data_IF_746114552076
#
_entry.id   IF_746114552076
#
_cell.length_a   1.000
_cell.length_b   1.000
_cell.length_c   1.000
_cell.angle_alpha   90.00
_cell.angle_beta   90.00
_cell.angle_gamma   90.00
#
_symmetry.space_group_name_H-M   'P 1'
#
loop_
_entity.id
_entity.type
_entity.pdbx_description
1 polymer ?
#
# COMPACT_ATOMS: atom_id res chain seq x y z
N UNK A 1 54.13 42.95 74.55
CA UNK A 1 53.54 42.89 73.47
C UNK A 1 53.11 41.92 72.92
N UNK A 2 52.03 41.32 72.79
CA UNK A 2 51.82 40.08 71.68
C UNK A 2 50.45 39.94 71.77
N UNK A 3 49.91 40.30 70.50
CA UNK A 3 48.68 40.38 70.22
C UNK A 3 48.89 39.15 68.95
N UNK A 4 48.12 38.34 68.84
CA UNK A 4 47.44 37.88 67.83
C UNK A 4 48.02 36.69 66.67
N UNK A 5 47.31 35.34 66.93
CA UNK A 5 47.90 34.03 65.89
C UNK A 5 46.98 33.37 66.04
N UNK A 6 46.15 33.05 66.59
CA UNK A 6 45.07 32.18 66.51
C UNK A 6 43.79 32.27 66.08
N UNK A 7 43.70 33.53 65.42
CA UNK A 7 42.36 33.49 65.14
C UNK A 7 41.85 33.30 63.63
N UNK A 8 43.28 33.18 63.00
CA UNK A 8 43.26 32.59 61.90
C UNK A 8 42.86 31.33 61.03
N UNK A 9 43.24 30.17 62.09
CA UNK A 9 43.17 28.91 61.65
C UNK A 9 41.39 28.60 61.37
N UNK A 10 40.59 28.85 62.06
CA UNK A 10 39.36 28.56 62.06
C UNK A 10 38.67 29.03 60.46
N UNK A 11 38.89 29.61 59.87
CA UNK A 11 38.21 30.28 58.77
C UNK A 11 38.63 29.29 57.61
N UNK A 12 40.09 28.61 57.42
CA UNK A 12 40.15 27.67 55.97
C UNK A 12 39.30 26.32 56.54
N UNK A 13 38.98 25.81 57.59
CA UNK A 13 38.32 24.05 57.88
C UNK A 13 37.25 24.43 57.29
N UNK A 14 36.25 25.57 57.47
CA UNK A 14 35.36 25.45 57.27
C UNK A 14 34.93 25.73 55.45
N UNK A 15 35.70 26.62 54.68
CA UNK A 15 36.35 26.38 53.01
C UNK A 15 36.29 24.95 53.07
N UNK A 16 36.90 24.32 53.05
CA UNK A 16 37.54 23.02 52.97
C UNK A 16 36.09 22.34 53.20
N UNK A 17 35.66 22.03 53.76
CA UNK A 17 34.36 21.29 53.96
C UNK A 17 33.35 21.30 52.82
N UNK A 18 33.08 22.98 53.36
CA UNK A 18 31.63 23.62 51.55
C UNK A 18 32.49 23.12 50.87
N UNK A 19 33.45 22.80 50.28
CA UNK A 19 34.09 22.45 48.77
C UNK A 19 34.30 20.95 48.62
N UNK A 20 34.37 20.51 49.61
CA UNK A 20 34.65 18.72 49.63
C UNK A 20 33.01 18.32 49.31
N UNK A 21 32.02 19.10 50.12
CA UNK A 21 30.40 18.72 50.45
C UNK A 21 29.96 18.59 48.29
N UNK A 22 30.53 19.86 47.86
CA UNK A 22 29.97 20.02 46.44
C UNK A 22 30.74 19.30 45.82
N UNK A 23 31.76 19.00 45.82
CA UNK A 23 32.34 18.16 44.62
C UNK A 23 31.30 16.71 45.03
N UNK A 24 31.42 16.44 45.88
CA UNK A 24 30.81 15.08 46.14
C UNK A 24 29.01 14.95 45.77
N UNK A 25 28.47 16.08 46.27
CA UNK A 25 27.25 16.08 45.33
C UNK A 25 27.08 16.22 44.17
N UNK A 26 28.30 16.89 43.05
CA UNK A 26 28.09 16.90 41.83
C UNK A 26 29.00 15.38 41.30
N UNK A 27 29.62 14.86 42.00
CA UNK A 27 29.70 13.56 41.89
C UNK A 27 28.35 12.38 41.44
N UNK A 28 27.86 12.53 42.98
CA UNK A 28 26.87 11.70 43.15
C UNK A 28 25.73 11.99 42.03
N UNK A 29 25.48 13.35 41.44
CA UNK A 29 24.77 13.82 40.25
C UNK A 29 25.35 13.55 39.08
N UNK A 30 26.97 13.67 38.92
CA UNK A 30 26.88 12.45 37.82
C UNK A 30 27.14 10.64 37.60
N UNK A 31 26.93 10.30 38.38
CA UNK A 31 26.52 8.59 38.68
C UNK A 31 25.08 8.52 38.46
N UNK A 32 24.32 9.43 38.89
CA UNK A 32 23.14 9.16 39.06
C UNK A 32 22.40 9.68 37.54
N UNK A 33 23.05 10.49 36.80
CA UNK A 33 22.92 10.79 35.83
C UNK A 33 23.48 9.04 34.81
N UNK A 34 24.80 8.89 34.53
CA UNK A 34 24.68 8.21 34.29
C UNK A 34 24.15 6.93 34.08
N UNK A 35 23.46 6.24 35.45
CA UNK A 35 23.16 5.10 35.55
C UNK A 35 21.27 5.10 34.92
N UNK A 36 21.12 6.20 35.46
CA UNK A 36 19.47 6.58 34.38
C UNK A 36 20.08 6.45 33.28
N UNK A 37 21.00 6.93 32.26
CA UNK A 37 21.59 6.99 30.98
C UNK A 37 21.43 5.55 30.40
N UNK A 38 22.05 4.49 31.16
CA UNK A 38 22.06 3.19 30.98
C UNK A 38 20.75 2.41 30.57
N UNK A 39 20.37 2.51 31.75
CA UNK A 39 18.74 2.05 32.08
C UNK A 39 18.22 2.41 30.66
N UNK A 40 17.93 3.58 30.34
CA UNK A 40 17.08 4.31 29.35
C UNK A 40 17.80 3.93 27.88
N UNK A 41 19.18 3.74 27.78
CA UNK A 41 19.54 2.96 26.61
C UNK A 41 19.32 1.73 26.18
N UNK A 42 19.06 1.02 27.20
CA UNK A 42 18.73 -0.73 27.12
C UNK A 42 17.13 -0.26 26.73
N UNK A 43 16.26 0.54 26.82
CA UNK A 43 14.80 0.88 27.04
C UNK A 43 14.69 1.29 25.17
N UNK A 44 15.38 1.91 24.99
CA UNK A 44 15.61 2.87 23.88
C UNK A 44 16.04 1.83 22.32
N UNK A 45 16.87 0.88 23.07
CA UNK A 45 17.56 -0.05 21.90
C UNK A 45 16.69 -1.41 21.59
N UNK A 46 15.86 -1.71 23.06
CA UNK A 46 14.80 -2.83 22.84
C UNK A 46 13.47 -1.88 22.12
N UNK A 47 12.96 -0.64 22.50
CA UNK A 47 12.22 -0.22 21.67
C UNK A 47 12.06 -0.61 19.80
N UNK A 48 13.75 0.08 19.41
CA UNK A 48 14.19 0.22 18.25
C UNK A 48 13.96 -1.58 18.05
N UNK A 49 14.41 -2.11 18.33
CA UNK A 49 14.20 -3.45 18.10
C UNK A 49 12.54 -4.64 17.58
N UNK A 50 12.06 -4.08 18.72
CA UNK A 50 10.46 -3.72 18.94
C UNK A 50 9.57 -3.22 17.56
N UNK A 51 10.02 -2.09 17.11
CA UNK A 51 9.92 -1.24 16.14
C UNK A 51 10.33 -2.44 14.78
N UNK A 52 11.76 -2.18 14.21
CA UNK A 52 12.12 -3.44 13.27
C UNK A 52 11.34 -4.72 13.55
N UNK A 53 11.05 -5.71 14.55
CA UNK A 53 9.94 -6.48 14.02
C UNK A 53 8.74 -6.70 13.80
N UNK A 54 8.46 -5.23 14.38
CA UNK A 54 6.89 -4.67 13.42
C UNK A 54 7.12 -4.32 11.81
N UNK A 55 8.26 -3.66 11.76
CA UNK A 55 8.40 -3.81 10.21
C UNK A 55 8.28 -4.55 9.51
N UNK A 56 9.34 -6.09 9.68
CA UNK A 56 9.09 -7.45 9.37
C UNK A 56 7.94 -7.98 9.20
N UNK A 57 7.10 -8.04 10.69
CA UNK A 57 5.50 -8.12 10.31
C UNK A 57 4.25 -7.44 9.90
N UNK A 58 5.18 -6.35 8.70
CA UNK A 58 4.12 -5.29 8.09
C UNK A 58 3.06 -4.57 8.61
N UNK A 59 3.42 -4.50 10.19
CA UNK A 59 2.83 -3.37 11.00
C UNK A 59 3.17 -2.10 11.36
N UNK A 60 3.31 -1.63 9.99
CA UNK A 60 4.15 0.11 10.32
C UNK A 60 3.50 0.71 11.02
N UNK A 61 2.11 1.04 10.86
CA UNK A 61 2.02 2.38 11.71
C UNK A 61 2.06 1.61 13.24
N UNK A 62 2.39 0.77 13.72
CA UNK A 62 2.44 0.57 15.15
C UNK A 62 3.84 0.70 15.56
N UNK A 63 5.04 0.36 14.46
CA UNK A 63 6.22 0.70 14.39
C UNK A 63 6.75 2.17 14.55
N UNK A 64 6.17 2.69 13.64
CA UNK A 64 6.15 4.45 13.78
C UNK A 64 5.52 5.37 14.94
N UNK A 65 4.73 4.30 15.66
CA UNK A 65 3.58 5.03 17.24
C UNK A 65 5.03 4.35 17.92
N UNK A 66 6.01 3.17 17.80
CA UNK A 66 6.61 3.36 18.64
C UNK A 66 8.01 4.19 18.77
N UNK A 67 8.26 4.10 17.47
CA UNK A 67 9.22 5.15 17.12
C UNK A 67 9.42 6.76 17.53
N UNK A 68 8.18 7.36 17.27
CA UNK A 68 7.58 8.23 17.39
C UNK A 68 7.36 9.07 19.63
N UNK A 69 7.27 7.95 20.01
CA UNK A 69 6.82 7.74 21.23
C UNK A 69 8.28 7.90 21.59
N UNK A 70 9.61 6.95 21.62
CA UNK A 70 10.58 7.24 21.88
C UNK A 70 11.30 8.44 21.56
N UNK A 71 10.91 9.46 20.16
CA UNK A 71 12.02 10.03 19.76
C UNK A 71 11.59 11.58 20.67
N UNK A 72 10.42 11.56 21.77
CA UNK A 72 10.06 11.97 23.01
C UNK A 72 10.82 12.26 23.80
N UNK A 73 11.53 11.32 24.27
CA UNK A 73 12.32 10.99 25.03
C UNK A 73 13.52 11.93 25.63
N UNK A 74 13.94 12.33 26.56
CA UNK A 74 14.97 13.75 27.16
C UNK A 74 15.97 13.20 26.27
N UNK A 75 16.76 11.80 26.46
CA UNK A 75 18.15 11.32 26.49
C UNK A 75 18.18 11.84 24.75
N UNK A 76 17.29 11.41 24.26
CA UNK A 76 16.97 11.63 22.59
C UNK A 76 17.27 13.07 22.12
N UNK A 77 15.92 13.47 22.73
CA UNK A 77 16.22 15.26 22.50
C UNK A 77 17.55 16.23 23.13
N UNK A 78 17.86 15.51 24.32
CA UNK A 78 19.16 16.74 24.56
C UNK A 78 20.25 15.76 24.49
N UNK A 79 20.66 14.67 24.71
CA UNK A 79 21.85 14.33 24.48
C UNK A 79 22.13 13.45 23.07
N UNK A 80 20.98 13.41 21.91
CA UNK A 80 21.38 12.99 20.45
C UNK A 80 21.74 11.46 20.77
N UNK A 81 21.55 10.61 21.47
CA UNK A 81 21.76 8.94 21.48
C UNK A 81 20.94 8.61 20.67
N UNK A 82 21.49 7.74 19.43
CA UNK A 82 20.54 6.72 19.38
C UNK A 82 19.09 8.03 17.97
N UNK A 83 19.51 9.23 18.11
CA UNK A 83 18.67 10.45 17.35
C UNK A 83 18.18 9.82 15.77
N UNK A 84 19.84 9.90 15.03
CA UNK A 84 19.24 9.70 14.15
C UNK A 84 18.83 8.26 13.30
N UNK A 85 19.45 7.10 14.29
CA UNK A 85 18.95 5.70 13.92
C UNK A 85 17.23 5.61 14.25
N UNK A 86 17.09 6.28 14.94
CA UNK A 86 15.58 6.35 15.02
C UNK A 86 14.55 6.99 13.76
N UNK A 87 15.39 8.48 13.61
CA UNK A 87 14.36 9.46 12.52
C UNK A 87 14.54 8.64 11.00
N UNK A 88 15.54 8.12 10.93
CA UNK A 88 16.22 7.16 9.30
C UNK A 88 14.76 5.89 9.92
N UNK A 89 15.05 5.15 10.45
CA UNK A 89 13.80 4.11 10.89
C UNK A 89 12.08 4.44 10.96
N UNK A 90 11.88 6.01 11.73
CA UNK A 90 10.66 6.25 11.55
C UNK A 90 10.35 6.89 10.18
N UNK A 91 11.19 7.47 9.43
CA UNK A 91 11.18 7.56 8.07
C UNK A 91 10.73 6.21 6.68
N UNK A 92 11.62 5.47 7.13
CA UNK A 92 11.37 4.84 6.62
C UNK A 92 10.15 3.56 6.45
N UNK A 93 9.68 3.75 7.89
CA UNK A 93 8.46 2.99 8.13
C UNK A 93 7.50 3.83 7.53
N UNK A 94 7.48 4.76 7.67
CA UNK A 94 6.54 6.10 7.12
C UNK A 94 6.25 5.66 4.97
N UNK A 95 7.44 5.45 4.76
CA UNK A 95 7.75 5.07 3.33
C UNK A 95 6.76 4.17 3.26
N UNK A 96 7.12 2.97 3.49
CA UNK A 96 6.56 1.47 4.13
C UNK A 96 5.16 1.70 3.91
N UNK A 97 4.59 2.38 4.95
CA UNK A 97 3.07 2.46 5.13
C UNK A 97 2.84 3.02 4.13
N UNK A 98 2.88 3.87 3.32
CA UNK A 98 2.74 4.84 1.92
C UNK A 98 2.62 3.92 1.01
N UNK A 99 3.68 2.72 0.93
CA UNK A 99 3.68 1.95 -0.25
C UNK A 99 2.69 0.78 -0.22
N UNK A 100 2.52 0.79 1.48
CA UNK A 100 1.67 -0.70 1.78
C UNK A 100 0.24 -0.08 1.33
N UNK A 101 0.00 1.47 1.49
CA UNK A 101 -1.49 2.01 1.38
C UNK A 101 -1.59 1.97 -0.57
N UNK A 102 -1.01 2.11 -0.91
CA UNK A 102 -0.52 2.75 -2.84
C UNK A 102 -0.95 0.92 -3.26
N UNK A 103 -0.11 0.01 -2.94
CA UNK A 103 -0.31 -1.12 -3.54
C UNK A 103 -1.55 -1.90 -2.93
N UNK A 104 -2.37 -1.47 -1.47
CA UNK A 104 -3.57 -1.85 -1.74
C UNK A 104 -4.66 -1.12 -2.21
N UNK A 105 -4.86 0.37 -2.85
CA UNK A 105 -5.55 1.14 -3.58
C UNK A 105 -5.30 0.17 -4.67
N UNK A 106 -3.93 -0.07 -5.73
CA UNK A 106 -3.77 -0.67 -6.76
C UNK A 106 -4.70 -1.60 -7.12
N UNK A 107 -4.49 -2.46 -6.09
CA UNK A 107 -5.69 -3.86 -5.94
C UNK A 107 -7.16 -3.88 -5.94
N UNK A 108 -7.26 -2.30 -5.25
CA UNK A 108 -8.72 -1.74 -5.39
C UNK A 108 -9.06 -1.37 -6.71
N UNK A 109 -8.24 -0.66 -7.70
CA UNK A 109 -8.45 -0.05 -8.38
C UNK A 109 -8.45 -1.16 -10.09
N UNK A 110 -7.96 -2.38 -9.30
CA UNK A 110 -8.27 -3.99 -10.65
C UNK A 110 -9.45 -4.34 -10.91
N UNK A 111 -10.32 -3.70 -9.00
CA UNK A 111 -11.39 -4.44 -8.90
C UNK A 111 -12.36 -3.30 -9.77
N UNK A 112 -11.95 -2.03 -9.69
CA UNK A 112 -12.80 -1.09 -10.26
C UNK A 112 -12.55 -1.23 -11.41
N UNK A 113 -12.22 -2.04 -12.30
CA UNK A 113 -11.46 -2.38 -13.92
C UNK A 113 -10.29 -0.60 -14.12
N UNK A 114 -9.84 -0.42 -13.14
CA UNK A 114 -8.76 1.33 -13.55
C UNK A 114 -7.79 0.44 -13.70
N UNK A 115 -7.64 0.14 -14.98
CA UNK A 115 -6.56 -0.59 -15.24
C UNK A 115 -5.10 0.29 -15.06
N UNK A 116 -4.84 1.85 -15.52
CA UNK A 116 -4.27 2.80 -15.42
C UNK A 116 -3.80 2.96 -14.22
N UNK A 117 -5.25 3.68 -13.70
CA UNK A 117 -4.31 3.92 -11.86
C UNK A 117 -4.42 2.98 -11.31
N UNK A 118 -4.24 1.35 -11.73
CA UNK A 118 -3.68 0.15 -11.04
C UNK A 118 -2.31 0.42 -10.80
N UNK A 119 -1.86 0.58 -12.58
CA UNK A 119 -0.53 0.50 -12.78
C UNK A 119 0.14 1.54 -11.80
N UNK A 120 -0.15 2.82 -12.02
CA UNK A 120 0.60 3.96 -11.50
C UNK A 120 0.59 3.57 -9.87
N UNK A 121 -0.18 2.87 -9.43
CA UNK A 121 -0.22 3.17 -7.96
C UNK A 121 0.79 1.74 -7.71
N UNK A 122 1.09 0.57 -8.32
CA UNK A 122 1.90 -0.38 -8.28
C UNK A 122 3.46 0.38 -8.78
N UNK A 123 3.78 0.84 -9.49
CA UNK A 123 4.64 1.80 -9.88
C UNK A 123 5.38 2.50 -8.64
N UNK A 124 4.64 3.19 -7.78
CA UNK A 124 5.15 3.52 -6.66
C UNK A 124 5.52 3.30 -5.54
N UNK A 125 5.80 1.51 -5.99
CA UNK A 125 6.07 0.60 -4.52
C UNK A 125 7.54 0.44 -5.15
N UNK A 126 8.63 0.72 -4.06
CA UNK A 126 9.90 0.58 -4.54
C UNK A 126 10.21 -0.87 -4.48
N UNK A 127 11.42 -0.96 -4.68
CA UNK A 127 12.13 -2.21 -4.94
C UNK A 127 12.12 -3.17 -3.62
N UNK A 128 12.56 -2.19 -2.47
CA UNK A 128 12.70 -2.57 -0.96
C UNK A 128 11.35 -2.80 -0.32
N UNK A 129 10.21 -2.27 -0.94
CA UNK A 129 9.03 -2.67 -0.63
C UNK A 129 8.56 -4.36 -0.18
N UNK A 130 8.47 -4.75 1.09
CA UNK A 130 8.17 -6.02 0.94
C UNK A 130 6.98 -6.52 -0.19
N UNK A 131 6.26 -5.94 -0.51
CA UNK A 131 5.21 -5.61 -2.11
C UNK A 131 5.95 -5.48 -3.05
N UNK A 132 7.19 -5.19 -3.46
CA UNK A 132 7.39 -4.95 -4.81
C UNK A 132 7.35 -6.28 -5.39
N UNK A 133 7.70 -7.24 -5.47
CA UNK A 133 7.86 -8.85 -5.86
C UNK A 133 6.14 -9.13 -7.28
N UNK A 134 5.40 -8.83 -5.78
CA UNK A 134 3.64 -9.25 -5.86
C UNK A 134 3.33 -7.34 -7.14
N UNK A 135 3.95 -6.14 -6.92
CA UNK A 135 3.42 -4.95 -7.47
C UNK A 135 3.83 -5.43 -8.93
N UNK A 136 5.03 -5.90 -9.09
CA UNK A 136 5.79 -6.23 -10.39
C UNK A 136 4.95 -6.93 -11.48
N UNK A 137 4.99 -8.24 -10.49
CA UNK A 137 4.13 -9.14 -11.38
C UNK A 137 2.85 -9.02 -11.97
N UNK A 138 2.01 -8.19 -11.32
CA UNK A 138 0.72 -7.10 -11.54
C UNK A 138 1.25 -5.92 -12.73
N UNK A 139 1.95 -5.51 -12.61
CA UNK A 139 2.25 -4.79 -13.39
C UNK A 139 2.30 -5.47 -14.84
N UNK A 140 3.62 -6.26 -14.78
CA UNK A 140 3.38 -7.18 -16.23
C UNK A 140 2.00 -7.59 -16.75
N UNK A 141 0.98 -8.13 -15.87
CA UNK A 141 -0.26 -8.05 -16.17
C UNK A 141 -0.91 -7.23 -16.80
N UNK A 142 -0.88 -6.20 -16.39
CA UNK A 142 -1.35 -4.43 -16.88
C UNK A 142 -1.09 -4.40 -18.08
N UNK A 143 0.51 -4.46 -18.41
CA UNK A 143 0.92 -4.32 -19.50
C UNK A 143 0.74 -4.93 -20.94
N UNK A 144 0.26 -6.44 -20.21
CA UNK A 144 -0.58 -7.22 -21.48
C UNK A 144 -2.18 -6.97 -21.41
N UNK A 145 -2.84 -6.65 -20.50
CA UNK A 145 -4.22 -5.77 -20.46
C UNK A 145 -4.41 -4.60 -21.23
N UNK A 146 -3.28 -3.70 -20.85
CA UNK A 146 -3.52 -2.43 -21.80
C UNK A 146 -2.46 -2.06 -22.89
N UNK A 147 -1.87 -2.98 -23.18
CA UNK A 147 -1.30 -3.34 -24.10
C UNK A 147 -1.98 -3.91 -25.54
N UNK A 148 -3.27 -4.56 -25.17
CA UNK A 148 -4.02 -4.60 -25.92
C UNK A 148 -5.17 -3.55 -26.15
N UNK A 149 -4.43 -2.90 -27.22
CA UNK A 149 -5.19 -1.94 -28.01
C UNK A 149 -6.47 -2.46 -28.33
N UNK A 150 -7.25 -1.94 -27.75
CA UNK A 150 -8.97 -2.04 -27.91
C UNK A 150 -9.22 -1.79 -29.32
N UNK A 151 -8.98 -2.72 -30.12
CA UNK A 151 -9.65 -2.62 -31.54
C UNK A 151 -10.87 -3.87 -32.04
N UNK A 152 -11.76 -2.41 -31.86
CA UNK A 152 -13.65 -2.99 -32.15
C UNK A 152 -13.29 -4.31 -33.57
N UNK A 153 -13.61 -5.24 -33.00
CA UNK A 153 -13.56 -6.45 -34.01
C UNK A 153 -15.07 -6.91 -34.88
N UNK A 154 -14.89 -7.06 -35.75
CA UNK A 154 -16.00 -7.03 -36.78
C UNK A 154 -16.33 -8.36 -36.81
N UNK A 155 -17.84 -9.32 -36.14
CA UNK A 155 -18.71 -10.34 -36.07
C UNK A 155 -19.60 -10.40 -36.63
N UNK A 156 -20.28 -11.30 -37.33
CA UNK A 156 -21.93 -11.88 -37.51
C UNK A 156 -22.00 -12.82 -36.56
N UNK A 157 -23.63 -12.57 -35.94
CA UNK A 157 -23.95 -13.21 -34.96
C UNK A 157 -24.86 -13.96 -35.38
N UNK A 158 -24.98 -15.13 -34.92
CA UNK A 158 -26.30 -16.48 -35.44
C UNK A 158 -26.59 -16.84 -33.52
N UNK A 159 -28.16 -17.27 -33.89
CA UNK A 159 -28.88 -17.48 -32.94
C UNK A 159 -29.66 -19.17 -33.83
N UNK A 160 -29.54 -20.16 -33.29
CA UNK A 160 -30.24 -21.08 -33.47
C UNK A 160 -31.14 -21.69 -32.43
N UNK A 161 -32.05 -22.35 -32.38
CA UNK A 161 -33.20 -22.61 -32.13
C UNK A 161 -32.96 -24.90 -32.29
N UNK A 162 -33.64 -25.32 -30.93
CA UNK A 162 -33.50 -26.85 -31.09
C UNK A 162 -34.37 -27.53 -32.79
N UNK A 163 -35.05 -26.56 -33.68
CA UNK A 163 -35.39 -26.85 -34.50
C UNK A 163 -34.34 -26.69 -35.95
N UNK A 164 -33.53 -26.10 -35.39
CA UNK A 164 -32.46 -25.42 -36.50
C UNK A 164 -32.51 -24.19 -37.02
N UNK A 165 -33.91 -23.32 -36.82
CA UNK A 165 -34.30 -22.17 -37.26
C UNK A 165 -33.13 -20.95 -36.81
N UNK A 166 -32.92 -19.92 -37.64
CA UNK A 166 -31.66 -19.43 -37.44
C UNK A 166 -32.54 -17.62 -37.24
N UNK A 167 -31.98 -16.94 -36.60
CA UNK A 167 -32.37 -15.62 -36.11
C UNK A 167 -30.57 -15.55 -36.18
N UNK A 168 -30.13 -14.13 -37.22
CA UNK A 168 -28.63 -13.86 -37.39
C UNK A 168 -28.65 -13.55 -38.86
N UNK A 169 -27.36 -13.16 -39.10
CA UNK A 169 -26.41 -12.90 -40.57
C UNK A 169 -26.30 -13.99 -41.02
N UNK A 170 -26.56 -14.91 -41.97
CA UNK A 170 -26.59 -15.94 -42.66
C UNK A 170 -25.96 -15.81 -44.21
N UNK A 171 -24.62 -15.95 -44.31
CA UNK A 171 -23.97 -15.81 -45.89
C UNK A 171 -24.45 -13.89 -46.44
N UNK A 172 -24.71 -13.39 -45.54
CA UNK A 172 -24.53 -11.76 -45.30
C UNK A 172 -25.87 -10.67 -45.35
N UNK A 173 -26.74 -12.14 -45.13
CA UNK A 173 -28.15 -11.46 -45.27
C UNK A 173 -28.85 -11.86 -43.68
N UNK A 174 -29.61 -11.34 -43.53
CA UNK A 174 -30.53 -10.69 -42.02
C UNK A 174 -31.35 -12.52 -42.59
N UNK A 175 -31.39 -13.16 -41.36
CA UNK A 175 -32.56 -14.48 -41.30
C UNK A 175 -33.62 -13.74 -39.80
N UNK A 176 -34.79 -14.36 -40.31
CA UNK A 176 -35.18 -13.93 -38.67
C UNK A 176 -36.03 -15.15 -38.77
N UNK A 177 -35.76 -16.90 -38.84
CA UNK A 177 -36.74 -17.75 -39.11
C UNK A 177 -37.82 -18.30 -37.96
N UNK A 178 -36.51 -18.18 -36.26
CA UNK A 178 -37.08 -18.08 -35.20
C UNK A 178 -38.22 -17.15 -34.82
N UNK A 179 -39.08 -17.79 -34.40
CA UNK A 179 -40.89 -16.48 -34.39
C UNK A 179 -40.78 -16.31 -33.20
N UNK A 180 -40.80 -14.90 -32.89
CA UNK A 180 -41.31 -13.76 -31.67
C UNK A 180 -39.78 -13.84 -31.70
N UNK A 181 -38.60 -13.33 -32.54
CA UNK A 181 -37.03 -13.11 -32.32
C UNK A 181 -37.18 -12.24 -33.48
N UNK A 182 -35.97 -10.70 -33.16
CA UNK A 182 -35.44 -10.37 -33.76
C UNK A 182 -33.93 -9.75 -34.01
N UNK A 183 -33.51 -9.31 -34.92
CA UNK A 183 -31.84 -9.25 -35.14
C UNK A 183 -31.74 -7.06 -34.84
N UNK A 184 -31.04 -6.81 -34.02
CA UNK A 184 -30.80 -4.67 -34.42
C UNK A 184 -29.51 -4.65 -34.39
N UNK A 185 -29.47 -4.46 -35.13
CA UNK A 185 -27.83 -3.52 -35.37
C UNK A 185 -28.18 -2.05 -35.08
N UNK A 186 -27.05 -1.56 -34.08
CA UNK A 186 -26.95 -0.21 -33.69
C UNK A 186 -25.26 0.22 -35.00
N UNK A 187 -25.67 1.13 -35.23
CA UNK A 187 -24.21 1.45 -36.39
C UNK A 187 -23.31 2.27 -35.47
N UNK A 188 -23.97 3.30 -34.60
CA UNK A 188 -22.75 3.99 -33.61
C UNK A 188 -21.90 2.78 -32.65
N UNK A 189 -22.69 2.03 -32.47
CA UNK A 189 -21.57 1.03 -31.63
C UNK A 189 -21.53 -0.28 -32.30
N UNK A 190 -21.78 -0.33 -33.50
CA UNK A 190 -21.41 -1.34 -34.49
C UNK A 190 -21.49 -2.64 -33.74
N UNK A 191 -22.87 -2.89 -32.89
CA UNK A 191 -23.26 -4.02 -32.59
C UNK A 191 -24.69 -4.21 -33.17
N UNK A 192 -24.33 -5.74 -33.12
CA UNK A 192 -25.84 -7.08 -33.17
C UNK A 192 -26.14 -7.06 -31.66
N UNK A 193 -27.61 -6.81 -31.48
CA UNK A 193 -28.54 -7.33 -30.53
C UNK A 193 -29.58 -8.27 -31.02
N UNK A 194 -29.27 -9.55 -30.48
CA UNK A 194 -30.65 -10.23 -30.57
C UNK A 194 -31.75 -10.29 -29.91
N UNK A 195 -32.87 -9.91 -29.81
CA UNK A 195 -34.04 -10.22 -28.59
C UNK A 195 -34.48 -11.75 -28.95
N UNK A 196 -34.89 -12.71 -28.05
CA UNK A 196 -36.18 -13.55 -28.45
C UNK A 196 -37.04 -13.40 -27.33
N UNK A 197 -38.26 -13.08 -28.07
CA UNK A 197 -39.22 -12.80 -26.75
C UNK A 197 -40.01 -14.34 -26.61
N UNK A 198 -40.20 -14.25 -25.54
CA UNK A 198 -40.85 -15.58 -25.00
C UNK A 198 -39.84 -16.88 -24.88
N UNK A 199 -38.75 -16.70 -24.32
CA UNK A 199 -37.74 -17.92 -24.71
C UNK A 199 -38.39 -19.21 -24.54
N UNK A 200 -38.98 -20.24 -25.31
CA UNK A 200 -39.59 -21.62 -24.41
C UNK A 200 -38.58 -22.73 -25.35
N UNK A 201 -37.62 -22.79 -25.74
CA UNK A 201 -36.69 -23.55 -26.41
C UNK A 201 -35.05 -23.13 -25.93
N UNK A 202 -34.65 -24.41 -26.24
CA UNK A 202 -32.63 -24.04 -26.10
C UNK A 202 -32.22 -23.22 -27.28
N UNK A 203 -31.75 -22.49 -26.81
CA UNK A 203 -30.63 -21.58 -28.36
C UNK A 203 -29.27 -22.16 -27.88
N UNK A 204 -28.57 -21.86 -29.23
CA UNK A 204 -27.17 -22.21 -29.81
C UNK A 204 -27.04 -20.73 -29.99
N UNK A 205 -26.18 -20.13 -29.88
CA UNK A 205 -24.96 -18.99 -30.60
C UNK A 205 -24.03 -19.64 -30.99
N UNK A 206 -23.10 -18.63 -31.99
CA UNK A 206 -22.67 -18.56 -32.96
C UNK A 206 -22.04 -16.74 -32.96
N UNK A 207 -20.28 -16.86 -33.12
CA UNK A 207 -20.05 -15.70 -33.12
C UNK A 207 -18.51 -16.02 -34.63
N UNK A 208 -19.03 -15.38 -35.70
CA UNK A 208 -17.64 -15.48 -36.34
C UNK A 208 -16.97 -14.12 -36.47
N UNK A 209 -16.14 -13.95 -36.37
CA UNK A 209 -15.02 -13.42 -36.34
C UNK A 209 -14.98 -12.44 -37.86
N UNK A 210 -15.29 -11.53 -38.72
CA UNK A 210 -15.22 -11.04 -39.56
C UNK A 210 -13.41 -10.21 -40.11
N UNK A 211 -13.46 -9.88 -38.72
CA UNK A 211 -11.95 -8.94 -38.98
C UNK A 211 -11.80 -8.84 -37.75
N UNK A 212 -10.43 -9.11 -37.40
CA UNK A 212 -9.74 -9.15 -35.98
C UNK A 212 -9.76 -7.99 -35.08
N UNK A 213 -9.97 -8.61 -33.57
CA UNK A 213 -10.44 -7.41 -32.83
C UNK A 213 -10.60 -8.10 -31.76
N UNK A 214 -10.92 -6.84 -30.58
CA UNK A 214 -11.61 -7.77 -29.48
C UNK A 214 -13.15 -7.62 -29.53
N UNK A 215 -14.04 -9.00 -29.00
CA UNK A 215 -15.04 -8.92 -28.80
C UNK A 215 -15.36 -9.04 -27.56
N UNK A 216 -16.87 -8.35 -27.55
CA UNK A 216 -17.23 -8.71 -25.85
C UNK A 216 -19.12 -9.26 -26.28
N UNK A 217 -19.28 -10.21 -25.72
CA UNK A 217 -20.85 -11.05 -25.41
C UNK A 217 -21.56 -10.90 -24.46
N UNK A 218 -22.55 -10.60 -24.53
CA UNK A 218 -23.22 -10.05 -23.04
C UNK A 218 -24.44 -10.58 -23.15
N UNK A 219 -25.14 -11.83 -22.57
CA UNK A 219 -26.37 -12.16 -22.63
C UNK A 219 -26.99 -11.73 -20.92
N UNK A 220 -28.36 -11.55 -21.50
CA UNK A 220 -29.09 -10.55 -20.65
C UNK A 220 -30.23 -11.68 -20.67
N UNK A 221 -31.19 -12.25 -19.59
CA UNK A 221 -32.26 -12.81 -19.38
C UNK A 221 -32.92 -11.96 -18.69
N UNK A 222 -34.19 -11.57 -18.85
CA UNK A 222 -35.08 -10.49 -17.86
C UNK A 222 -36.52 -11.99 -17.90
N UNK A 223 -36.27 -12.27 -16.65
CA UNK A 223 -37.85 -13.08 -16.40
C UNK A 223 -38.76 -12.41 -15.68
#
# INVERSE_FOLDING_TARGET
>A
MTLSSTEKVNHQNGFMRISLLVVVTLVIAIITVISYGVLEYQKISGTIAKAEQLTEEKNYDKAIEELELVQERWIIKKLGIKRQEIAEKLEENKQLLKEQINYKNGVEKIREKDWEGAKELFLSVSEKSLFYPDAINKIEVLDEILGCEYRKGEYKMRIFDSQGRVTGIVDGELKEEIPGSMLMYNEEDKTYTAVIFDPRDTYTYEFYAVKAGNYQFTLVSVV
#
